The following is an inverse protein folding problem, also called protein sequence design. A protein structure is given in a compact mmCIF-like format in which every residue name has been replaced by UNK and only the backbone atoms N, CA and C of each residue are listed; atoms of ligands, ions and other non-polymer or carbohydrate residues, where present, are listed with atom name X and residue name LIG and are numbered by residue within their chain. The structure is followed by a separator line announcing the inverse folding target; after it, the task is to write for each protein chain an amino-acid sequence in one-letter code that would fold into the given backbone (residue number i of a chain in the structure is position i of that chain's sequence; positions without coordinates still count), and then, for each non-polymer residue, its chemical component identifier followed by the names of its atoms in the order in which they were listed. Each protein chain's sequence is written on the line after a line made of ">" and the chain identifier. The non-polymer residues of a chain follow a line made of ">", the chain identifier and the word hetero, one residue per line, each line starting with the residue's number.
data_IF_896351705226
#
_entry.id   IF_896351705226
#
_cell.length_a   1.000
_cell.length_b   1.000
_cell.length_c   1.000
_cell.angle_alpha   90.00
_cell.angle_beta   90.00
_cell.angle_gamma   90.00
#
_symmetry.space_group_name_H-M   'P 1'
#
loop_
_entity.id
_entity.type
_entity.pdbx_description
1 polymer ?
#
# COMPACT_ATOMS: atom_id res chain seq x y z
N UNK A 1 2.65 -20.22 9.12
CA UNK A 1 3.66 -19.82 7.93
C UNK A 1 3.39 -18.39 8.11
N UNK A 2 4.29 -17.45 7.58
CA UNK A 2 4.25 -16.23 7.76
C UNK A 2 4.01 -15.30 5.95
N UNK A 3 3.33 -15.67 5.59
CA UNK A 3 3.28 -14.91 4.10
C UNK A 3 3.08 -13.35 4.16
N UNK A 4 3.74 -12.93 3.17
CA UNK A 4 3.84 -11.23 2.75
C UNK A 4 2.39 -11.23 2.54
N UNK A 5 1.64 -10.29 2.53
CA UNK A 5 0.76 -9.42 1.25
C UNK A 5 0.78 -7.97 1.24
N UNK A 6 0.72 -8.34 -0.01
CA UNK A 6 0.78 -6.53 -0.94
C UNK A 6 -0.54 -6.04 -1.01
N UNK A 7 -0.81 -4.88 0.08
CA UNK A 7 -1.59 -3.94 0.04
C UNK A 7 -1.49 -3.19 -1.08
N UNK A 8 -2.74 -2.82 -1.73
CA UNK A 8 -2.77 -2.05 -2.83
C UNK A 8 -3.73 -1.09 -3.05
N UNK A 9 -3.46 0.27 -3.50
CA UNK A 9 -4.94 1.26 -3.47
C UNK A 9 -4.06 2.34 -5.06
N UNK A 10 -5.70 1.78 -6.01
CA UNK A 10 -5.32 2.08 -7.37
C UNK A 10 -5.59 3.55 -7.50
N UNK A 11 -5.29 4.37 -8.15
CA UNK A 11 -5.47 6.02 -8.65
C UNK A 11 -5.30 6.15 -9.92
N UNK A 12 -6.75 6.96 -10.40
CA UNK A 12 -6.77 7.01 -11.49
C UNK A 12 -6.77 8.28 -12.23
N UNK A 13 -6.28 9.10 -13.10
CA UNK A 13 -6.76 10.62 -13.55
C UNK A 13 -5.25 10.97 -13.79
N UNK A 14 -5.18 12.09 -14.25
CA UNK A 14 -3.62 12.59 -15.00
C UNK A 14 -2.43 12.60 -13.60
N UNK A 15 -3.53 12.55 -12.58
CA UNK A 15 -2.31 13.25 -10.96
C UNK A 15 -2.44 11.88 -10.47
N UNK A 16 -2.67 10.93 -10.90
CA UNK A 16 -2.76 9.65 -9.97
C UNK A 16 -1.10 9.10 -9.79
N UNK A 17 -0.45 9.72 -10.25
CA UNK A 17 1.57 9.26 -9.80
C UNK A 17 1.63 10.08 -8.53
N UNK A 18 1.10 11.38 -8.60
CA UNK A 18 1.32 12.49 -7.32
C UNK A 18 0.41 11.93 -6.38
N UNK A 19 -0.42 11.04 -6.68
CA UNK A 19 -1.42 11.10 -5.53
C UNK A 19 -1.05 9.78 -4.99
N UNK A 20 -0.45 8.89 -5.74
CA UNK A 20 -0.24 7.41 -5.25
C UNK A 20 1.36 7.43 -4.27
N UNK A 21 2.39 8.17 -4.74
CA UNK A 21 3.13 9.26 -3.80
C UNK A 21 2.90 9.76 -2.89
N UNK A 22 1.95 10.41 -2.56
CA UNK A 22 1.43 11.10 -0.88
C UNK A 22 1.32 10.29 -0.07
N UNK A 23 -0.03 9.33 -1.24
CA UNK A 23 -0.64 7.67 -0.11
C UNK A 23 0.69 7.21 0.12
N UNK A 24 1.75 6.74 -0.11
CA UNK A 24 2.92 6.15 0.41
C UNK A 24 3.56 6.54 1.90
N UNK A 25 3.72 8.33 1.47
CA UNK A 25 4.34 8.54 2.93
C UNK A 25 3.29 8.49 3.78
N UNK A 26 1.66 8.67 3.76
CA UNK A 26 0.68 8.40 4.49
C UNK A 26 0.74 6.78 5.16
N UNK A 27 0.99 5.50 4.48
CA UNK A 27 1.36 4.28 4.26
C UNK A 27 2.33 4.54 5.88
N UNK A 28 3.46 5.41 5.15
CA UNK A 28 4.60 5.07 6.14
C UNK A 28 4.34 5.69 7.47
N UNK A 29 3.69 6.74 7.67
CA UNK A 29 3.58 7.18 8.74
C UNK A 29 2.41 6.59 9.82
N UNK A 30 1.82 5.96 9.01
CA UNK A 30 0.79 5.08 9.85
C UNK A 30 1.49 3.63 10.06
N UNK A 31 2.00 3.20 9.73
CA UNK A 31 3.07 2.15 10.29
C UNK A 31 4.43 2.46 11.48
N UNK A 32 4.33 3.54 11.01
CA UNK A 32 5.08 4.41 12.11
C UNK A 32 4.12 4.40 13.50
N UNK A 33 3.50 5.19 13.17
CA UNK A 33 2.39 5.04 14.54
C UNK A 33 1.90 4.22 15.15
N UNK A 34 1.56 3.18 14.33
CA UNK A 34 1.48 1.80 14.80
C UNK A 34 2.00 1.15 15.16
N UNK A 35 3.40 1.37 15.18
CA UNK A 35 4.31 0.36 15.37
C UNK A 35 4.40 -1.04 14.82
N UNK A 36 3.98 -1.04 13.51
CA UNK A 36 4.07 -2.03 12.41
C UNK A 36 4.81 -2.20 11.93
N UNK A 37 5.50 -3.40 11.11
CA UNK A 37 6.51 -3.42 10.55
C UNK A 37 6.32 -3.73 8.83
N UNK A 38 7.25 -3.47 8.05
CA UNK A 38 6.32 -3.62 6.83
C UNK A 38 7.57 -4.27 5.94
N UNK A 39 7.93 -4.70 5.03
CA UNK A 39 8.94 -5.24 4.09
C UNK A 39 9.30 -4.21 2.85
N UNK A 40 8.20 -3.14 2.28
CA UNK A 40 8.49 -2.19 1.34
C UNK A 40 7.47 -1.51 1.13
N UNK A 41 7.15 -0.35 0.27
CA UNK A 41 6.63 0.33 0.28
C UNK A 41 6.93 1.72 -1.14
N UNK A 42 6.19 1.49 -1.91
CA UNK A 42 6.51 2.58 -3.03
C UNK A 42 5.22 2.38 -3.83
N UNK A 43 5.21 3.46 -5.28
CA UNK A 43 4.33 3.09 -6.51
C UNK A 43 4.90 2.83 -7.49
N UNK A 44 3.88 2.74 -8.36
CA UNK A 44 4.17 1.87 -9.77
C UNK A 44 2.80 2.84 -10.41
N UNK A 45 3.54 3.20 -11.42
CA UNK A 45 2.97 3.96 -12.89
C UNK A 45 2.80 2.93 -13.63
N UNK A 46 1.29 2.53 -13.80
CA UNK A 46 0.86 2.05 -15.12
C UNK A 46 1.09 2.48 -16.59
N UNK A 47 0.27 3.56 -16.38
CA UNK A 47 0.04 4.50 -17.90
C UNK A 47 0.24 5.81 -16.89
N UNK A 48 -0.15 6.40 -17.97
CA UNK A 48 -0.26 7.82 -17.81
C UNK A 48 -1.07 8.64 -16.96
N UNK A 49 -2.33 7.85 -16.61
CA UNK A 49 -3.92 7.46 -15.87
C UNK A 49 -4.00 6.82 -14.87
N UNK A 50 -3.15 6.17 -14.56
CA UNK A 50 -3.02 4.77 -13.71
C UNK A 50 -2.01 4.60 -13.02
N UNK A 51 -1.90 4.97 -12.02
CA UNK A 51 -1.12 4.85 -10.53
C UNK A 51 -1.26 4.59 -9.85
N UNK A 52 -0.48 3.25 -8.95
CA UNK A 52 -0.85 2.53 -7.63
C UNK A 52 0.58 2.79 -6.40
N UNK A 53 -0.18 2.88 -5.23
CA UNK A 53 0.31 3.16 -4.25
C UNK A 53 0.23 1.55 -3.50
N UNK A 54 1.44 1.12 -2.74
CA UNK A 54 1.38 -0.62 -2.32
C UNK A 54 2.28 -0.14 -1.15
N UNK A 55 1.79 -1.44 -0.58
CA UNK A 55 2.74 -1.72 1.13
C UNK A 55 2.45 -3.11 0.89
N UNK A 56 4.25 -4.05 1.47
CA UNK A 56 3.71 -5.32 1.89
C UNK A 56 3.76 -5.64 3.19
N UNK A 57 3.12 -6.24 3.97
CA UNK A 57 3.13 -6.53 5.29
C UNK A 57 3.07 -7.76 5.45
N UNK A 58 3.34 -8.40 6.50
CA UNK A 58 3.13 -9.45 7.24
C UNK A 58 1.43 -10.25 7.28
N UNK A 59 1.06 -11.02 7.04
CA UNK A 59 -0.21 -11.67 6.87
C UNK A 59 -0.80 -11.10 8.21
N UNK A 60 -0.34 -11.63 9.46
CA UNK A 60 -0.75 -11.04 10.84
C UNK A 60 -1.34 -9.81 11.22
N UNK A 61 -0.74 -9.02 10.33
CA UNK A 61 -0.73 -7.48 10.57
C UNK A 61 -1.67 -6.85 9.13
N UNK A 62 -2.02 -7.71 7.99
CA UNK A 62 -2.87 -6.97 7.27
C UNK A 62 -4.42 -6.65 7.56
N UNK A 63 -4.74 -7.60 8.75
CA UNK A 63 -6.24 -6.71 9.11
C UNK A 63 -6.37 -5.27 9.68
N UNK A 64 -5.33 -4.94 10.41
CA UNK A 64 -4.86 -3.95 11.19
C UNK A 64 -5.12 -2.61 9.96
N UNK A 65 -3.88 -3.09 8.81
CA UNK A 65 -3.74 -1.89 7.47
C UNK A 65 -5.22 -2.15 7.01
N UNK A 66 -5.67 -3.02 6.58
CA UNK A 66 -6.78 -2.77 5.85
C UNK A 66 -8.10 -2.24 6.56
N UNK A 67 -8.35 -2.45 7.78
CA UNK A 67 -9.61 -2.10 8.89
C UNK A 67 -9.48 -0.49 8.46
N UNK A 68 -8.04 -0.14 8.71
CA UNK A 68 -7.83 1.40 8.68
C UNK A 68 -7.72 2.21 7.42
N UNK A 69 -6.99 1.55 6.43
CA UNK A 69 -6.34 2.35 5.01
C UNK A 69 -7.46 1.40 4.50
N UNK A 70 -8.57 0.90 4.17
CA UNK A 70 -9.38 0.53 3.37
C UNK A 70 -8.55 0.32 1.77
N UNK A 71 -7.65 -0.45 1.66
CA UNK A 71 -6.97 -0.82 0.31
C UNK A 71 -7.71 -1.35 -0.69
N UNK A 72 -7.60 -1.24 -1.85
CA UNK A 72 -8.91 -1.78 -3.19
C UNK A 72 -8.62 -2.99 -3.07
N UNK A 73 -7.19 -3.62 -3.38
CA UNK A 73 -7.28 -5.30 -3.64
C UNK A 73 -5.72 -5.65 -2.74
N UNK A 74 -5.69 -6.98 -2.56
CA UNK A 74 -4.44 -7.63 -2.31
C UNK A 74 -4.16 -8.53 -2.53
N UNK A 75 -2.65 -8.71 -2.32
CA UNK A 75 -2.19 -10.33 -2.86
C UNK A 75 -1.18 -10.46 -2.39
N UNK A 76 -1.24 -11.87 -2.28
CA UNK A 76 0.09 -12.72 -1.58
C UNK A 76 1.51 -12.38 -2.73
N UNK A 77 2.48 -11.69 -1.96
CA UNK A 77 3.65 -11.40 -2.37
C UNK A 77 4.63 -12.51 -2.23
N UNK A 78 5.45 -13.07 -3.16
CA UNK A 78 6.45 -14.07 -2.71
C UNK A 78 8.07 -13.50 -2.62
#
# INVERSE_FOLDING_TARGET
>A
MNRKIKLIWDFRGPEALEIAKHHVIHLEEFAVKENLYFYDTNTEELNEMHSLAYITVKEEDMLTYRDALKPHRGEVAK
#
